data_IF_775218723078
#
_entry.id   IF_775218723078
#
_cell.length_a   1.000
_cell.length_b   1.000
_cell.length_c   1.000
_cell.angle_alpha   90.00
_cell.angle_beta   90.00
_cell.angle_gamma   90.00
#
_symmetry.space_group_name_H-M   'P 1'
#
loop_
_entity.id
_entity.type
_entity.pdbx_description
1 polymer ?
#
# COMPACT_ATOMS: atom_id res chain seq x y z
N UNK A 1 -29.81 -46.54 17.69
CA UNK A 1 -30.40 -45.89 16.89
C UNK A 1 -30.60 -44.66 17.85
N UNK A 2 -29.84 -43.63 18.04
CA UNK A 2 -29.96 -42.30 18.74
C UNK A 2 -29.90 -40.89 17.44
N UNK A 3 -30.56 -40.05 17.85
CA UNK A 3 -30.54 -38.87 17.26
C UNK A 3 -29.30 -38.41 16.59
N UNK A 4 -29.09 -38.15 15.72
CA UNK A 4 -27.66 -36.93 15.31
C UNK A 4 -28.89 -35.43 15.20
N UNK A 5 -28.20 -34.70 16.18
CA UNK A 5 -28.47 -33.42 16.46
C UNK A 5 -27.73 -32.75 15.30
N UNK A 6 -28.69 -31.73 14.60
CA UNK A 6 -28.12 -31.05 13.55
C UNK A 6 -28.30 -29.66 14.23
N UNK A 7 -27.37 -29.30 14.66
CA UNK A 7 -27.35 -27.66 14.88
C UNK A 7 -26.25 -27.50 14.25
N UNK A 8 -25.73 -27.37 13.05
CA UNK A 8 -24.74 -26.75 12.41
C UNK A 8 -24.60 -25.48 12.33
N UNK A 9 -24.32 -24.33 13.56
CA UNK A 9 -24.71 -22.87 13.44
C UNK A 9 -23.68 -22.38 12.36
N UNK A 10 -24.15 -21.78 11.62
CA UNK A 10 -23.85 -20.85 10.52
C UNK A 10 -22.18 -20.42 11.09
N UNK A 11 -21.45 -20.51 10.48
CA UNK A 11 -19.95 -20.33 10.57
C UNK A 11 -19.85 -18.74 9.56
N UNK A 12 -20.41 -17.55 10.08
CA UNK A 12 -20.39 -16.57 9.60
C UNK A 12 -19.10 -16.07 9.07
N UNK A 13 -18.58 -16.48 7.86
CA UNK A 13 -17.48 -16.22 7.06
C UNK A 13 -17.28 -14.25 7.40
N UNK A 14 -16.00 -14.12 7.81
CA UNK A 14 -15.94 -13.02 8.50
C UNK A 14 -15.75 -12.26 6.84
N UNK A 15 -16.40 -11.05 6.41
CA UNK A 15 -16.60 -9.95 5.27
C UNK A 15 -15.50 -9.12 5.01
N UNK A 16 -14.39 -9.60 6.21
CA UNK A 16 -13.05 -8.53 6.08
C UNK A 16 -12.31 -8.51 5.38
N UNK A 17 -11.61 -7.80 4.24
CA UNK A 17 -10.63 -7.90 3.61
C UNK A 17 -9.37 -8.83 4.22
N UNK A 18 -8.74 -9.43 3.29
CA UNK A 18 -7.51 -10.09 3.81
C UNK A 18 -6.62 -8.80 3.96
N UNK A 19 -5.72 -8.65 5.05
CA UNK A 19 -4.48 -8.00 4.55
C UNK A 19 -3.17 -8.33 4.86
N UNK A 20 -1.80 -7.76 4.46
CA UNK A 20 -0.81 -7.51 4.48
C UNK A 20 0.03 -6.61 5.19
N UNK A 21 0.39 -6.80 6.70
CA UNK A 21 0.89 -6.02 7.47
C UNK A 21 2.65 -6.01 7.45
N UNK A 22 3.72 -5.14 7.51
CA UNK A 22 4.39 -5.23 8.59
C UNK A 22 4.73 -5.97 9.94
N UNK A 23 5.58 -6.87 10.26
CA UNK A 23 5.56 -7.27 11.67
C UNK A 23 6.03 -5.88 12.47
N UNK A 24 6.83 -4.62 12.21
CA UNK A 24 6.73 -3.64 12.90
C UNK A 24 5.62 -2.63 13.28
N UNK A 25 4.48 -2.90 12.68
CA UNK A 25 2.77 -2.37 13.03
C UNK A 25 2.19 -2.28 14.21
N UNK A 26 1.57 -1.41 14.54
CA UNK A 26 0.49 -1.28 15.19
C UNK A 26 -0.74 -1.23 14.86
N UNK A 27 -1.86 -1.99 14.37
CA UNK A 27 -3.53 -1.76 14.36
C UNK A 27 -4.11 -0.92 15.57
N UNK A 28 -4.21 0.52 14.57
CA UNK A 28 -5.10 1.14 15.62
C UNK A 28 -6.61 1.25 15.17
N UNK A 29 -7.15 0.76 14.25
CA UNK A 29 -8.34 0.26 14.11
C UNK A 29 -8.30 -1.47 13.54
N UNK A 30 -9.46 -2.48 13.82
CA UNK A 30 -9.77 -2.96 13.36
C UNK A 30 -9.97 -3.55 11.73
N UNK A 31 -9.36 -4.07 11.11
CA UNK A 31 -9.78 -4.22 9.42
C UNK A 31 -10.76 -4.11 8.71
N UNK A 32 -11.91 -4.19 9.51
CA UNK A 32 -13.76 -4.61 8.93
C UNK A 32 -14.08 -2.86 9.41
N UNK A 33 -13.34 -1.92 9.96
CA UNK A 33 -13.35 -0.56 10.08
C UNK A 33 -13.15 0.45 9.15
N UNK A 34 -11.45 -0.16 8.12
CA UNK A 34 -10.70 0.40 7.54
C UNK A 34 -11.55 0.82 6.43
N UNK A 35 -12.92 0.18 5.64
CA UNK A 35 -13.87 0.82 5.09
C UNK A 35 -14.98 1.46 5.10
N UNK A 36 -15.48 2.84 4.72
CA UNK A 36 -16.23 3.08 5.59
C UNK A 36 -17.66 2.64 5.38
N UNK A 37 -19.04 2.60 6.16
CA UNK A 37 -20.04 1.76 6.06
C UNK A 37 -20.85 1.92 4.63
N UNK A 38 -20.41 3.14 4.27
CA UNK A 38 -21.04 3.12 2.62
C UNK A 38 -20.74 3.07 1.58
N UNK A 39 -19.45 2.59 1.68
CA UNK A 39 -18.26 2.27 0.82
C UNK A 39 -18.08 0.54 0.94
N UNK A 40 -18.62 0.21 1.96
CA UNK A 40 -18.54 -1.88 2.04
C UNK A 40 -19.20 -2.19 1.20
N UNK A 41 -18.67 -3.21 0.18
CA UNK A 41 -19.16 -3.46 -1.11
C UNK A 41 -18.49 -3.31 -2.24
N UNK A 42 -18.41 -2.15 -2.35
CA UNK A 42 -17.29 -1.77 -3.42
C UNK A 42 -16.11 -1.42 -3.38
N UNK A 43 -15.51 -1.52 -2.35
CA UNK A 43 -14.01 -1.41 -2.08
C UNK A 43 -13.07 -2.69 -2.20
N UNK A 44 -12.64 -3.11 -3.10
CA UNK A 44 -11.69 -4.49 -3.38
C UNK A 44 -10.29 -3.96 -2.91
N UNK A 45 -9.68 -3.13 -2.90
CA UNK A 45 -8.40 -2.84 -2.49
C UNK A 45 -8.40 -1.55 -1.64
N UNK A 46 -7.15 -1.63 -0.44
CA UNK A 46 -7.07 -0.33 0.40
C UNK A 46 -5.81 0.39 0.35
N UNK A 47 -5.25 1.16 -0.11
CA UNK A 47 -4.11 1.74 -0.49
C UNK A 47 -3.73 3.15 0.05
N UNK A 48 -2.54 3.10 1.35
CA UNK A 48 -2.54 4.26 2.07
C UNK A 48 -1.60 5.23 1.48
N UNK A 49 -1.10 6.93 1.87
CA UNK A 49 -0.31 7.43 1.14
C UNK A 49 0.65 7.19 2.02
N UNK A 50 2.47 7.14 1.57
CA UNK A 50 3.35 7.04 2.61
C UNK A 50 3.80 7.82 2.35
N UNK A 51 3.99 8.76 1.52
CA UNK A 51 4.62 10.50 1.10
C UNK A 51 3.74 10.84 0.16
N UNK A 52 3.72 12.33 0.83
CA UNK A 52 3.16 13.36 0.17
C UNK A 52 3.69 14.58 0.17
N UNK A 53 4.76 15.02 -1.33
CA UNK A 53 5.53 16.11 -1.66
C UNK A 53 5.24 17.36 -1.21
N UNK A 54 3.84 17.58 -1.56
CA UNK A 54 3.06 19.03 -0.95
C UNK A 54 3.56 20.11 -1.74
N UNK A 55 3.88 21.27 -1.35
CA UNK A 55 4.77 22.55 -2.28
C UNK A 55 6.22 22.21 -1.25
N UNK A 56 6.86 20.78 -0.91
CA UNK A 56 7.94 20.63 -0.56
C UNK A 56 9.29 20.10 -1.81
N UNK A 57 10.00 19.96 -1.40
CA UNK A 57 11.37 19.56 -1.63
C UNK A 57 11.21 17.87 -1.89
N UNK A 58 11.70 17.03 -2.87
CA UNK A 58 12.03 15.96 -2.88
C UNK A 58 12.68 15.51 -1.12
N UNK A 59 12.09 13.80 -0.97
CA UNK A 59 12.14 12.84 0.38
C UNK A 59 13.36 12.38 0.27
N UNK A 60 14.21 11.77 0.84
CA UNK A 60 14.96 10.61 0.77
C UNK A 60 15.26 10.33 -0.71
N UNK A 61 15.09 8.96 -1.06
CA UNK A 61 15.23 8.60 -2.33
C UNK A 61 13.55 8.60 -3.30
N UNK A 62 13.03 9.03 -2.78
CA UNK A 62 11.41 8.97 -3.60
C UNK A 62 11.50 9.50 -4.72
N UNK A 63 11.62 9.11 -5.80
CA UNK A 63 11.45 9.90 -6.96
C UNK A 63 9.97 10.51 -7.12
N UNK A 64 8.82 9.53 -6.94
CA UNK A 64 7.59 10.18 -6.79
C UNK A 64 7.31 11.47 -6.48
N UNK A 65 6.01 12.04 -6.93
CA UNK A 65 5.61 13.22 -6.01
C UNK A 65 4.71 13.04 -5.11
N UNK A 66 3.97 11.73 -5.14
CA UNK A 66 3.38 10.57 -4.09
C UNK A 66 3.81 9.34 -3.88
N UNK A 67 3.85 8.86 -2.87
CA UNK A 67 4.24 7.25 -2.98
C UNK A 67 3.01 6.92 -2.17
N UNK A 68 3.09 5.95 -2.39
CA UNK A 68 2.08 4.47 -1.67
C UNK A 68 2.80 3.92 -0.66
N UNK A 69 2.18 3.31 0.65
CA UNK A 69 2.64 2.75 1.44
C UNK A 69 2.61 1.94 0.65
N UNK A 70 3.78 0.48 0.97
CA UNK A 70 3.92 -0.89 0.54
C UNK A 70 4.05 -1.47 1.69
N UNK A 71 3.79 -1.31 3.53
CA UNK A 71 3.70 -2.47 4.42
C UNK A 71 2.64 -2.40 4.82
N UNK A 72 1.58 -1.93 4.31
CA UNK A 72 0.62 -1.87 5.00
C UNK A 72 -0.86 -2.46 3.41
N UNK A 73 -1.04 -2.85 3.04
CA UNK A 73 -2.05 -3.06 1.76
C UNK A 73 -2.85 -3.97 2.27
N UNK A 74 -4.50 -4.10 2.17
CA UNK A 74 -5.29 -4.57 1.86
C UNK A 74 -6.51 -4.80 0.65
N UNK A 75 -7.06 -6.17 0.17
CA UNK A 75 -7.23 -6.40 -0.26
C UNK A 75 -8.02 -7.79 -1.04
N UNK A 76 -8.97 -8.08 -1.31
CA UNK A 76 -9.73 -9.19 -1.62
C UNK A 76 -8.83 -9.89 -2.96
N UNK A 77 -9.16 -11.31 -2.03
CA UNK A 77 -8.58 -12.82 -3.13
C UNK A 77 -8.76 -12.19 -4.49
N UNK A 78 -7.34 -12.03 -5.10
CA UNK A 78 -7.48 -12.07 -6.78
C UNK A 78 -7.55 -11.05 -7.26
N UNK A 79 -7.17 -9.53 -6.79
CA UNK A 79 -7.41 -8.33 -7.25
C UNK A 79 -6.14 -8.02 -8.31
N UNK A 80 -6.44 -7.41 -9.30
CA UNK A 80 -5.74 -7.35 -10.39
C UNK A 80 -4.25 -6.59 -10.18
N UNK A 81 -4.31 -5.58 -8.79
CA UNK A 81 -3.17 -4.82 -8.35
C UNK A 81 -1.76 -5.96 -8.11
N UNK A 82 -2.28 -7.14 -7.92
CA UNK A 82 -1.22 -8.03 -7.51
C UNK A 82 -0.54 -8.65 -8.86
N UNK A 83 -1.35 -8.90 -9.74
CA UNK A 83 -0.59 -9.49 -10.92
C UNK A 83 -0.30 -8.51 -11.71
N UNK A 84 -0.40 -7.50 -11.58
CA UNK A 84 0.40 -6.14 -12.16
C UNK A 84 1.63 -5.90 -11.68
N UNK A 85 1.63 -6.37 -10.33
CA UNK A 85 3.14 -5.72 -9.82
C UNK A 85 4.04 -7.17 -10.15
N UNK A 86 3.07 -8.47 -10.01
CA UNK A 86 4.48 -9.34 -10.22
C UNK A 86 4.90 -9.63 -11.79
N UNK A 87 3.91 -8.78 -12.79
CA UNK A 87 4.41 -8.33 -14.04
C UNK A 87 5.32 -7.78 -14.20
N UNK A 88 5.48 -6.57 -13.14
CA UNK A 88 6.02 -5.15 -12.98
C UNK A 88 7.63 -6.06 -12.38
N UNK A 89 7.31 -6.64 -11.51
CA UNK A 89 8.68 -7.49 -10.97
C UNK A 89 9.57 -8.13 -11.62
N UNK A 90 8.70 -8.81 -12.62
CA UNK A 90 9.45 -10.14 -13.53
C UNK A 90 10.09 -8.79 -14.46
N UNK A 91 9.22 -8.04 -15.12
CA UNK A 91 10.27 -7.06 -16.46
C UNK A 91 11.57 -6.02 -15.97
N UNK A 92 11.25 -5.37 -14.32
CA UNK A 92 12.55 -5.17 -14.03
C UNK A 92 13.59 -5.66 -13.76
N UNK A 93 13.41 -7.28 -13.17
CA UNK A 93 14.49 -7.97 -12.94
C UNK A 93 15.51 -8.40 -14.57
N UNK A 94 14.50 -8.50 -15.87
CA UNK A 94 14.74 -8.54 -17.39
C UNK A 94 15.80 -7.40 -17.50
N UNK A 95 14.75 -6.49 -17.24
CA UNK A 95 15.40 -4.88 -17.42
C UNK A 95 17.24 -4.76 -17.27
N UNK A 96 17.27 -5.20 -15.25
CA UNK A 96 18.57 -4.97 -14.82
C UNK A 96 19.12 -6.03 -15.56
N UNK A 97 19.11 -7.24 -15.44
CA UNK A 97 19.99 -7.82 -16.46
C UNK A 97 20.27 -8.21 -17.54
N UNK A 98 19.63 -6.71 -18.05
CA UNK A 98 20.10 -6.66 -19.56
C UNK A 98 21.10 -5.22 -19.57
N UNK A 99 20.91 -4.06 -18.03
CA UNK A 99 21.37 -3.21 -17.95
C UNK A 99 23.20 -3.73 -17.45
N UNK A 100 22.92 -4.65 -16.68
CA UNK A 100 24.50 -5.21 -16.09
C UNK A 100 25.13 -6.07 -17.10
N UNK A 101 24.52 -6.32 -18.08
CA UNK A 101 24.63 -7.90 -18.64
C UNK A 101 25.42 -8.67 -18.14
N UNK A 102 24.37 -9.42 -17.18
CA UNK A 102 24.50 -10.51 -16.71
C UNK A 102 23.46 -11.44 -16.47
N UNK A 103 23.53 -12.42 -16.16
CA UNK A 103 21.78 -13.30 -16.25
C UNK A 103 21.33 -12.99 -15.05
N UNK A 104 19.83 -13.36 -14.84
CA UNK A 104 19.04 -12.92 -13.09
C UNK A 104 19.90 -13.81 -11.72
N UNK A 105 20.41 -14.70 -12.33
CA UNK A 105 21.20 -15.27 -10.99
C UNK A 105 22.11 -14.49 -10.59
N UNK A 106 23.16 -13.75 -11.89
CA UNK A 106 23.89 -12.94 -11.07
C UNK A 106 24.10 -11.46 -10.61
N UNK A 107 23.00 -11.19 -10.54
CA UNK A 107 22.52 -9.88 -10.29
C UNK A 107 22.41 -9.14 -8.90
N UNK A 108 23.21 -8.54 -8.97
CA UNK A 108 23.46 -7.70 -7.44
C UNK A 108 23.09 -6.25 -7.37
N UNK A 109 21.62 -6.05 -7.46
CA UNK A 109 20.99 -4.99 -7.51
C UNK A 109 21.33 -4.05 -6.25
N UNK A 110 21.98 -2.74 -6.55
CA UNK A 110 21.80 -1.45 -5.76
C UNK A 110 20.32 -1.48 -4.60
N UNK A 111 20.61 -0.69 -3.55
CA UNK A 111 19.72 -0.37 -3.01
C UNK A 111 18.59 0.04 -3.68
N UNK A 112 19.19 1.63 -4.58
CA UNK A 112 18.75 2.09 -5.49
C UNK A 112 17.58 1.59 -6.34
N UNK A 113 18.59 0.34 -6.82
CA UNK A 113 17.60 -0.48 -8.21
C UNK A 113 16.73 -1.63 -7.45
N UNK A 114 16.83 -1.89 -5.95
CA UNK A 114 16.01 -3.12 -5.48
C UNK A 114 14.58 -1.79 -5.04
N UNK A 115 14.78 -0.48 -4.82
CA UNK A 115 13.38 -0.01 -4.49
C UNK A 115 12.84 0.69 -5.86
N UNK A 116 13.54 0.75 -6.85
CA UNK A 116 12.72 1.18 -8.15
C UNK A 116 12.31 -0.41 -8.69
N UNK A 117 12.78 -1.32 -8.65
CA UNK A 117 12.38 -2.46 -9.47
C UNK A 117 11.30 -3.41 -8.47
N UNK A 118 11.73 -3.64 -7.04
CA UNK A 118 10.53 -4.28 -6.10
C UNK A 118 9.82 -3.77 -5.05
N UNK A 119 10.37 -2.60 -4.44
CA UNK A 119 10.26 -1.35 -3.84
C UNK A 119 9.05 -0.83 -3.73
N UNK A 120 9.12 0.55 -3.22
CA UNK A 120 8.09 1.27 -3.02
C UNK A 120 7.85 2.31 -3.88
N UNK A 121 9.14 2.87 -5.02
CA UNK A 121 8.70 2.98 -6.23
C UNK A 121 7.67 2.30 -6.99
N UNK A 122 8.35 1.17 -7.44
CA UNK A 122 7.43 0.09 -8.21
C UNK A 122 5.98 -0.05 -8.10
N UNK A 123 5.52 -0.40 -6.80
CA UNK A 123 4.10 -0.69 -6.13
C UNK A 123 3.61 0.84 -6.27
N UNK A 124 4.04 2.19 -6.41
CA UNK A 124 3.36 3.67 -6.35
C UNK A 124 3.01 3.32 -8.09
N UNK A 125 3.68 2.77 -9.08
CA UNK A 125 4.01 3.04 -10.34
C UNK A 125 2.55 2.20 -10.38
N UNK A 126 2.51 1.02 -10.01
CA UNK A 126 1.50 -0.29 -10.37
C UNK A 126 -0.25 0.48 -9.57
N UNK A 127 0.18 0.71 -8.68
CA UNK A 127 -0.98 1.13 -7.78
C UNK A 127 -1.80 2.50 -9.29
N UNK A 128 -0.96 3.41 -9.42
CA UNK A 128 -1.44 4.34 -10.17
C UNK A 128 -2.00 3.89 -11.49
N UNK A 129 -1.46 2.99 -11.83
CA UNK A 129 -1.97 2.50 -13.23
C UNK A 129 -3.10 1.85 -12.72
N UNK A 130 -3.27 1.29 -11.78
CA UNK A 130 -4.63 0.76 -11.50
C UNK A 130 -5.55 1.72 -11.02
N UNK A 131 -5.52 2.59 -10.58
CA UNK A 131 -6.37 4.15 -10.89
C UNK A 131 -6.56 4.53 -12.20
N UNK A 132 -5.69 4.94 -12.52
CA UNK A 132 -6.04 5.56 -14.29
C UNK A 132 -6.67 4.88 -14.95
N UNK A 133 -7.27 3.12 -14.55
CA UNK A 133 -7.85 2.40 -15.72
C UNK A 133 -9.52 2.93 -15.21
N UNK A 134 -9.43 3.45 -13.82
CA UNK A 134 -10.95 4.25 -14.04
C UNK A 134 -10.65 5.37 -13.41
N UNK A 135 -9.84 6.40 -13.53
CA UNK A 135 -9.46 7.93 -13.89
C UNK A 135 -8.70 8.25 -14.72
N UNK A 136 -8.90 7.84 -16.13
CA UNK A 136 -8.07 8.66 -17.19
C UNK A 136 -7.84 9.99 -17.02
N UNK A 137 -8.10 10.74 -16.17
CA UNK A 137 -7.88 12.27 -16.22
C UNK A 137 -6.60 12.14 -15.11
N UNK A 138 -6.06 11.08 -14.50
CA UNK A 138 -5.03 11.31 -13.68
C UNK A 138 -3.61 11.10 -14.85
N UNK A 139 -2.84 12.51 -14.54
CA UNK A 139 -1.52 11.99 -15.68
C UNK A 139 -0.31 11.96 -14.43
N UNK A 140 -0.40 12.40 -13.18
CA UNK A 140 0.85 12.28 -12.09
C UNK A 140 0.25 11.91 -11.12
N UNK A 141 1.64 11.29 -10.37
CA UNK A 141 0.74 11.01 -9.05
C UNK A 141 0.51 12.68 -7.85
N UNK A 142 1.29 13.50 -8.68
CA UNK A 142 1.00 15.19 -8.13
C UNK A 142 -0.60 15.09 -7.62
N UNK A 143 -1.61 14.47 -9.27
CA UNK A 143 -2.45 14.80 -9.06
C UNK A 143 -3.35 14.07 -7.66
N UNK A 144 -3.03 13.24 -6.88
CA UNK A 144 -3.51 12.97 -5.40
C UNK A 144 -2.82 13.43 -4.51
N UNK A 145 -1.89 14.83 -4.59
CA UNK A 145 -1.60 15.29 -3.74
C UNK A 145 -2.42 15.99 -2.78
N UNK A 146 -2.03 16.96 -1.58
CA UNK A 146 -3.09 17.46 -0.81
C UNK A 146 -4.51 16.87 -0.67
N UNK A 147 -4.65 15.48 -0.83
CA UNK A 147 -5.68 14.63 0.16
C UNK A 147 -5.68 14.92 1.81
N UNK A 148 -7.08 15.44 1.50
CA UNK A 148 -7.39 15.52 3.27
C UNK A 148 -8.54 14.21 3.73
N UNK A 149 -9.40 14.05 2.79
CA UNK A 149 -10.03 12.67 2.91
C UNK A 149 -10.38 11.37 1.78
N UNK A 150 -10.56 10.12 2.43
CA UNK A 150 -10.33 9.29 1.93
C UNK A 150 -11.45 9.23 0.23
N UNK A 151 -10.64 8.94 -0.77
CA UNK A 151 -11.08 8.97 -2.56
C UNK A 151 -11.42 7.58 -2.72
N UNK A 152 -12.41 6.80 -3.22
CA UNK A 152 -12.55 5.77 -3.86
C UNK A 152 -12.70 5.89 -5.95
N UNK A 153 -11.56 5.08 -6.16
CA UNK A 153 -11.79 4.82 -7.51
C UNK A 153 -11.37 3.69 -8.01
N UNK A 154 -12.51 3.59 -9.02
CA UNK A 154 -13.25 2.38 -9.13
C UNK A 154 -13.52 1.15 -7.92
N UNK A 155 -13.02 0.08 -7.99
CA UNK A 155 -12.52 -0.56 -6.44
C UNK A 155 -11.55 0.02 -5.23
N UNK A 156 -10.77 0.72 -5.17
CA UNK A 156 -9.43 1.05 -5.10
C UNK A 156 -10.14 2.08 -4.17
N UNK A 157 -9.57 2.28 -2.98
CA UNK A 157 -10.02 2.89 -1.82
C UNK A 157 -8.51 3.38 -1.51
N UNK A 158 -8.56 4.94 -1.83
CA UNK A 158 -7.18 5.56 -1.09
C UNK A 158 -7.02 6.04 -0.02
N UNK A 159 -6.34 6.34 0.85
CA UNK A 159 -6.51 6.76 1.92
C UNK A 159 -5.68 8.21 2.05
N UNK A 160 -5.63 9.07 2.99
CA UNK A 160 -4.92 9.71 3.50
C UNK A 160 -3.33 9.27 4.30
N UNK A 161 -2.69 10.40 4.01
CA UNK A 161 -1.33 10.42 4.68
C UNK A 161 -1.79 10.00 6.39
N UNK A 162 -2.18 10.29 6.76
CA UNK A 162 -2.76 10.16 8.30
C UNK A 162 -3.36 8.38 8.40
N UNK A 163 -3.88 8.37 7.46
CA UNK A 163 -4.28 6.65 6.92
C UNK A 163 -3.61 5.64 7.73
N UNK A 164 -2.34 5.51 6.48
CA UNK A 164 -1.48 4.33 6.84
C UNK A 164 -0.29 5.15 7.30
N UNK A 165 0.38 6.25 7.18
CA UNK A 165 1.45 6.85 7.41
C UNK A 165 1.81 7.87 8.49
N UNK A 166 0.48 7.87 9.61
CA UNK A 166 0.85 8.34 10.55
C UNK A 166 1.99 8.62 11.05
N UNK A 167 2.43 9.69 11.68
CA UNK A 167 3.46 9.80 12.55
C UNK A 167 4.52 10.04 12.00
N UNK A 168 4.64 10.11 10.79
CA UNK A 168 5.79 10.56 9.54
C UNK A 168 6.52 12.06 10.19
N UNK A 169 7.53 12.30 10.28
CA UNK A 169 7.81 14.27 9.97
C UNK A 169 7.79 14.87 9.02
N UNK A 170 7.35 13.74 8.10
CA UNK A 170 7.11 14.96 6.68
C UNK A 170 5.70 14.91 6.44
N UNK A 171 5.61 15.05 4.92
CA UNK A 171 4.15 14.91 4.68
C UNK A 171 2.84 15.81 5.08
N UNK A 172 3.47 16.57 6.33
CA UNK A 172 2.27 16.82 7.10
C UNK A 172 1.38 15.95 7.52
N UNK A 173 2.23 14.36 8.09
CA UNK A 173 1.16 13.93 8.84
C UNK A 173 1.16 14.30 10.40
N UNK A 174 0.05 14.03 11.23
CA UNK A 174 0.34 14.20 12.28
C UNK A 174 1.20 12.97 13.22
N UNK A 175 2.05 14.10 13.76
CA UNK A 175 2.97 13.50 14.45
C UNK A 175 3.06 14.20 15.84
N UNK A 176 2.36 14.73 16.40
CA UNK A 176 2.58 15.78 17.45
C UNK A 176 2.24 14.79 19.38
N UNK A 177 1.89 13.32 18.68
CA UNK A 177 1.80 12.38 19.67
C UNK A 177 0.22 11.73 20.01
N UNK A 178 -0.98 12.85 18.83
CA UNK A 178 -2.45 12.61 18.73
C UNK A 178 -2.41 11.56 17.93
N UNK A 179 -3.78 10.93 18.19
CA UNK A 179 -3.98 9.99 16.85
C UNK A 179 -4.92 10.28 15.81
N UNK A 180 -5.47 10.90 14.65
CA UNK A 180 -6.25 11.34 14.00
C UNK A 180 -7.13 10.62 13.80
N UNK A 181 -8.46 11.10 13.15
CA UNK A 181 -9.65 10.06 13.33
C UNK A 181 -9.35 8.76 12.50
N UNK A 182 -8.74 9.87 11.17
CA UNK A 182 -7.98 9.14 9.82
C UNK A 182 -6.97 7.60 10.23
N UNK A 183 -6.64 7.68 11.28
CA UNK A 183 -5.17 6.41 11.29
C UNK A 183 -6.21 4.87 11.44
N UNK A 184 -5.25 4.41 10.68
CA UNK A 184 -5.86 3.03 11.02
C UNK A 184 -4.60 2.08 11.36
N UNK A 185 -3.67 2.66 11.23
CA UNK A 185 -2.04 1.92 11.57
C UNK A 185 -1.15 3.13 12.36
N UNK A 186 0.01 2.43 12.63
CA UNK A 186 0.62 3.34 13.07
C UNK A 186 1.92 2.28 12.71
N UNK A 187 2.68 2.74 11.89
CA UNK A 187 4.43 2.06 11.77
C UNK A 187 5.55 2.92 13.19
N UNK A 188 6.29 1.85 13.14
CA UNK A 188 7.44 1.46 14.55
C UNK A 188 8.34 2.20 14.08
N UNK A 189 9.08 2.62 12.75
CA UNK A 189 10.22 2.65 12.27
C UNK A 189 11.55 2.37 12.87
N UNK A 190 11.66 0.96 13.02
CA UNK A 190 12.36 -0.08 13.76
C UNK A 190 13.66 -0.38 12.35
N UNK A 191 13.04 0.27 11.19
CA UNK A 191 14.01 -0.12 9.89
C UNK A 191 15.33 -1.33 10.31
N UNK A 192 14.61 -2.47 10.71
CA UNK A 192 15.27 -3.22 10.64
C UNK A 192 16.39 -4.07 9.76
N UNK A 193 15.79 -4.11 8.61
CA UNK A 193 16.22 -4.52 7.41
C UNK A 193 17.80 -3.78 7.09
N UNK A 194 17.83 -2.73 7.41
CA UNK A 194 18.90 -1.89 7.13
C UNK A 194 20.05 -2.19 8.60
N UNK A 195 20.94 -2.96 7.68
CA UNK A 195 22.02 -3.73 8.60
C UNK A 195 22.82 -2.70 9.35
N UNK A 196 23.11 -2.28 10.82
CA UNK A 196 23.77 -1.94 11.43
C UNK A 196 25.12 -1.53 10.56
N UNK A 197 25.71 -0.98 10.30
CA UNK A 197 27.13 -0.43 9.81
C UNK A 197 28.04 -0.57 10.60
#
# INVERSE_FOLDING_TARGET
>A
MAPVDSSLGSVGLSSALPCLVDESLIAIRPIDEWVPPELRGQVSLVVGIEFDRRNGGGWADIPHWLQFCQWTIAATPGHPVFRKMTSRVIKSMEDLSRKHNVSIEQLKPSSFEVMNSTGPAAWTDVVFEQLQEYDPALNSTKDLSFMTEPKLYGDTLVLTIDGFGMGQVHSHSTHDGSIPEAALMKHRFRGSWRGSS
#
